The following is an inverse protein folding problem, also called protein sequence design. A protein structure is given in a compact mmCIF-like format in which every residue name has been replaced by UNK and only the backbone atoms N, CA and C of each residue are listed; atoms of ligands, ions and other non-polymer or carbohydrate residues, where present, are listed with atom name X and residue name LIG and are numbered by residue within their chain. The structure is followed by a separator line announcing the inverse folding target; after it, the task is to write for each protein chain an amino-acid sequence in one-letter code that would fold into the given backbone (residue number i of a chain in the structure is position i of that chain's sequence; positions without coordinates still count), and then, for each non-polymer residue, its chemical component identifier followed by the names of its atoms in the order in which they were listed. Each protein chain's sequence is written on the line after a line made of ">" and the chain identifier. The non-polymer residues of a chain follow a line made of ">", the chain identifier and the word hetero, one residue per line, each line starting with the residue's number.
data_IF_224057448187
#
_entry.id   IF_224057448187
#
_cell.length_a   1.000
_cell.length_b   1.000
_cell.length_c   1.000
_cell.angle_alpha   90.00
_cell.angle_beta   90.00
_cell.angle_gamma   90.00
#
_symmetry.space_group_name_H-M   'P 1'
#
loop_
_entity.id
_entity.type
_entity.pdbx_description
1 polymer ?
#
# COMPACT_ATOMS: atom_id res chain seq x y z
N UNK A 1 28.93 60.68 4.40
CA UNK A 1 28.26 61.02 5.64
C UNK A 1 26.76 60.19 6.02
N UNK A 2 28.07 58.56 6.56
CA UNK A 2 28.11 58.55 8.11
C UNK A 2 26.60 57.90 8.16
N UNK A 3 26.64 56.55 7.79
CA UNK A 3 25.31 55.99 8.52
C UNK A 3 25.96 55.42 9.87
N UNK A 4 24.59 55.60 10.75
CA UNK A 4 23.99 55.56 12.34
C UNK A 4 24.13 53.79 12.40
N UNK A 5 24.57 53.02 13.88
CA UNK A 5 24.21 52.31 14.91
C UNK A 5 23.54 51.32 14.58
N UNK A 6 23.82 49.72 14.54
CA UNK A 6 23.11 48.84 15.06
C UNK A 6 24.11 48.16 15.99
N UNK A 7 23.53 48.46 16.96
CA UNK A 7 24.51 47.94 18.55
C UNK A 7 24.40 46.64 18.65
N UNK A 8 25.32 45.58 18.46
CA UNK A 8 25.46 44.26 18.72
C UNK A 8 26.66 43.70 19.65
N UNK A 9 26.82 44.20 20.73
CA UNK A 9 27.63 43.73 21.76
C UNK A 9 28.02 42.39 21.98
N UNK A 10 28.50 41.08 21.78
CA UNK A 10 28.49 39.89 22.52
C UNK A 10 29.37 40.10 23.96
N UNK A 11 28.56 39.27 25.08
CA UNK A 11 28.80 39.21 26.10
C UNK A 11 29.35 37.55 26.65
N UNK A 12 30.99 37.87 25.89
CA UNK A 12 32.06 36.70 26.50
C UNK A 12 32.03 36.28 27.91
N UNK A 13 31.86 34.69 28.14
CA UNK A 13 32.86 34.21 29.60
C UNK A 13 33.34 33.02 28.65
N UNK A 14 34.30 32.88 28.35
CA UNK A 14 35.52 32.57 29.37
C UNK A 14 35.66 31.08 30.01
N UNK A 15 37.04 30.47 29.54
CA UNK A 15 37.49 29.36 30.16
C UNK A 15 38.09 28.52 29.15
N UNK A 16 39.27 28.85 28.98
CA UNK A 16 40.35 28.53 29.32
C UNK A 16 41.19 27.04 28.12
N UNK A 17 42.04 26.89 27.30
CA UNK A 17 43.38 27.03 27.19
C UNK A 17 44.13 26.01 27.92
N UNK A 18 44.27 25.18 26.74
CA UNK A 18 45.56 24.81 26.71
C UNK A 18 46.09 24.88 25.38
N UNK A 19 46.91 25.41 24.91
CA UNK A 19 48.21 25.58 23.23
C UNK A 19 49.11 24.66 24.09
N UNK A 20 49.24 23.41 23.11
CA UNK A 20 50.02 23.21 22.74
C UNK A 20 50.57 22.97 20.81
N UNK A 21 50.88 23.51 20.17
CA UNK A 21 51.34 23.84 18.66
C UNK A 21 52.82 23.03 18.50
N UNK A 22 53.10 21.54 17.99
CA UNK A 22 54.50 21.14 17.11
C UNK A 22 54.58 20.72 15.92
N UNK A 23 54.87 21.80 14.92
CA UNK A 23 55.47 21.86 13.87
C UNK A 23 56.01 20.71 12.82
N UNK A 24 55.62 19.61 12.22
CA UNK A 24 56.07 19.41 10.80
C UNK A 24 57.59 18.72 11.20
N UNK A 25 57.46 17.36 10.38
CA UNK A 25 59.01 16.35 9.54
C UNK A 25 57.99 15.02 9.31
N UNK A 26 58.64 14.41 8.38
CA UNK A 26 58.76 13.38 7.70
C UNK A 26 59.12 12.05 7.94
N UNK A 27 58.56 11.20 7.45
CA UNK A 27 58.74 9.53 7.40
C UNK A 27 59.86 9.52 7.99
N UNK A 28 60.26 7.77 7.80
CA UNK A 28 59.75 6.18 8.04
C UNK A 28 59.99 5.50 8.98
N UNK A 29 59.07 4.39 9.22
CA UNK A 29 59.70 2.51 9.33
C UNK A 29 60.13 2.10 10.80
N UNK A 30 59.10 0.66 10.56
CA UNK A 30 59.68 0.05 11.75
C UNK A 30 59.40 -0.41 13.10
N UNK A 31 57.86 -1.64 12.80
CA UNK A 31 57.38 -2.15 14.32
C UNK A 31 57.98 -1.94 15.69
N UNK A 32 56.66 -2.22 16.55
CA UNK A 32 56.36 -3.95 17.04
C UNK A 32 55.47 -3.56 18.09
N UNK A 33 54.61 -4.79 18.41
CA UNK A 33 54.18 -5.48 18.25
C UNK A 33 52.53 -5.48 19.14
N UNK A 34 51.82 -6.66 19.32
CA UNK A 34 50.79 -7.16 19.24
C UNK A 34 50.06 -6.53 20.96
N UNK A 35 48.81 -6.33 21.34
CA UNK A 35 48.15 -7.25 21.99
C UNK A 35 46.48 -7.15 21.81
N UNK A 36 45.60 -8.17 21.48
CA UNK A 36 44.55 -8.72 21.83
C UNK A 36 42.84 -7.69 21.31
N UNK A 37 42.29 -8.09 20.55
CA UNK A 37 40.92 -7.68 20.27
C UNK A 37 40.26 -7.98 18.69
N UNK A 38 40.74 -9.25 18.42
CA UNK A 38 40.23 -9.89 17.19
C UNK A 38 38.65 -10.49 18.00
N UNK A 39 37.46 -9.58 18.12
CA UNK A 39 36.06 -10.46 17.83
C UNK A 39 36.28 -10.26 16.58
N UNK A 40 36.43 -11.86 15.97
CA UNK A 40 35.65 -12.35 14.67
C UNK A 40 34.12 -12.33 15.05
N UNK A 41 34.02 -11.49 13.93
CA UNK A 41 32.59 -11.47 13.47
C UNK A 41 32.84 -13.05 12.75
N UNK A 42 32.32 -13.79 12.92
CA UNK A 42 32.23 -14.91 12.06
C UNK A 42 31.21 -14.73 11.11
N UNK A 43 30.88 -13.53 10.09
CA UNK A 43 30.19 -13.67 9.01
C UNK A 43 30.30 -14.93 8.41
N UNK A 44 28.77 -15.88 8.86
CA UNK A 44 28.59 -17.00 8.12
C UNK A 44 28.63 -16.60 6.58
N UNK A 45 29.91 -17.01 5.88
CA UNK A 45 30.20 -16.85 4.61
C UNK A 45 29.38 -18.17 4.06
N UNK A 46 27.91 -17.54 3.94
CA UNK A 46 27.33 -18.49 3.31
C UNK A 46 28.04 -19.06 2.06
N UNK A 47 27.61 -20.62 1.81
CA UNK A 47 28.63 -21.47 1.02
C UNK A 47 28.17 -20.28 -0.42
N UNK A 48 29.35 -20.44 -1.12
CA UNK A 48 29.56 -19.53 -2.11
C UNK A 48 29.22 -20.79 -3.63
N UNK A 49 28.58 -20.94 -3.74
CA UNK A 49 27.07 -21.78 -4.33
C UNK A 49 27.21 -20.85 -5.70
N UNK A 50 28.55 -21.53 -6.42
CA UNK A 50 28.81 -20.90 -7.93
C UNK A 50 28.05 -21.70 -8.91
N UNK A 51 28.06 -21.46 -10.01
CA UNK A 51 27.32 -21.50 -11.57
C UNK A 51 26.01 -22.21 -11.13
N UNK A 52 25.63 -23.37 -11.65
CA UNK A 52 25.12 -24.22 -12.11
C UNK A 52 24.23 -24.87 -10.14
N UNK A 53 25.03 -24.67 -9.58
CA UNK A 53 24.43 -24.63 -7.98
C UNK A 53 23.70 -23.69 -7.30
N UNK A 54 24.47 -22.64 -7.65
CA UNK A 54 23.53 -21.01 -7.24
C UNK A 54 22.32 -20.94 -8.31
N UNK A 55 22.40 -21.27 -9.45
CA UNK A 55 21.36 -21.30 -10.42
C UNK A 55 19.91 -22.50 -9.97
N UNK A 56 20.36 -23.50 -9.48
CA UNK A 56 19.48 -24.66 -9.27
C UNK A 56 19.27 -24.28 -8.01
N UNK A 57 19.40 -23.52 -6.96
CA UNK A 57 18.85 -23.31 -5.47
C UNK A 57 18.69 -21.73 -5.35
N UNK A 58 18.51 -20.92 -6.30
CA UNK A 58 17.25 -19.78 -6.68
C UNK A 58 16.50 -20.14 -7.05
N UNK A 59 16.79 -21.29 -8.57
CA UNK A 59 14.97 -21.46 -8.84
C UNK A 59 14.28 -22.34 -7.52
N UNK A 60 14.77 -22.99 -7.12
CA UNK A 60 14.31 -23.94 -5.63
C UNK A 60 13.58 -22.74 -4.63
N UNK A 61 14.60 -21.30 -4.40
CA UNK A 61 14.37 -20.36 -3.52
C UNK A 61 12.75 -19.77 -4.18
N UNK A 62 13.22 -19.48 -5.50
CA UNK A 62 11.89 -18.54 -6.42
C UNK A 62 10.26 -19.74 -6.56
N UNK A 63 10.35 -20.84 -6.56
CA UNK A 63 9.48 -21.67 -6.53
C UNK A 63 8.62 -22.00 -5.08
N UNK A 64 9.94 -22.40 -3.67
CA UNK A 64 9.14 -22.41 -2.55
C UNK A 64 8.74 -21.02 -1.79
N UNK A 65 9.25 -19.98 -2.13
CA UNK A 65 8.74 -18.68 -1.79
C UNK A 65 7.28 -18.50 -3.06
N UNK A 66 7.20 -19.16 -3.66
CA UNK A 66 5.93 -19.08 -4.75
C UNK A 66 4.60 -19.93 -3.49
N UNK A 67 4.91 -21.19 -3.74
CA UNK A 67 4.23 -22.05 -3.05
C UNK A 67 3.99 -21.61 -1.49
N UNK A 68 4.86 -21.02 -0.92
CA UNK A 68 4.70 -20.19 0.97
C UNK A 68 3.79 -18.91 0.51
N UNK A 69 3.86 -18.41 -0.73
CA UNK A 69 3.15 -16.73 -0.62
C UNK A 69 1.25 -17.53 -0.98
N UNK A 70 1.40 -18.45 -1.50
CA UNK A 70 0.12 -19.18 -2.17
C UNK A 70 -0.55 -20.15 -0.68
N UNK A 71 0.29 -20.28 0.13
CA UNK A 71 -0.31 -21.22 1.04
C UNK A 71 -0.54 -22.27 0.73
N UNK A 72 0.32 -22.98 -0.24
CA UNK A 72 -0.18 -24.26 -1.10
C UNK A 72 0.93 -25.47 0.08
N UNK A 73 -0.16 -26.24 0.57
CA UNK A 73 0.38 -27.39 0.88
C UNK A 73 0.88 -28.77 0.16
N UNK A 74 2.52 -29.19 0.03
CA UNK A 74 3.18 -29.82 -0.89
C UNK A 74 3.77 -31.23 0.25
N UNK A 75 4.11 -32.17 -0.48
CA UNK A 75 4.98 -32.99 -0.17
C UNK A 75 5.85 -32.85 -0.31
N UNK A 76 7.01 -32.34 0.58
CA UNK A 76 8.75 -31.84 0.04
C UNK A 76 9.18 -32.96 -1.03
N UNK A 77 9.13 -34.06 -0.40
CA UNK A 77 9.87 -35.23 -0.75
C UNK A 77 9.33 -35.47 -2.47
N UNK A 78 7.54 -35.69 -2.23
CA UNK A 78 7.23 -36.35 -3.58
C UNK A 78 7.34 -35.06 -4.62
N UNK A 79 7.35 -33.66 -4.07
CA UNK A 79 7.72 -32.42 -4.73
C UNK A 79 9.17 -32.67 -5.70
N UNK A 80 9.68 -33.08 -4.67
CA UNK A 80 11.52 -33.34 -5.40
C UNK A 80 11.59 -34.17 -6.16
N UNK A 81 11.34 -35.16 -6.06
CA UNK A 81 11.01 -36.60 -6.77
C UNK A 81 10.09 -35.98 -8.10
N UNK A 82 9.08 -36.01 -7.92
CA UNK A 82 8.30 -35.60 -9.00
C UNK A 82 9.19 -34.25 -10.63
N UNK A 83 9.82 -33.34 -10.23
CA UNK A 83 10.98 -32.82 -10.41
C UNK A 83 12.07 -33.91 -10.82
N UNK A 84 12.87 -34.58 -9.92
CA UNK A 84 13.85 -34.97 -10.32
C UNK A 84 13.76 -35.79 -11.48
N UNK A 85 12.95 -36.68 -11.15
CA UNK A 85 11.67 -37.71 -12.58
C UNK A 85 11.67 -37.11 -13.63
N UNK A 86 11.36 -35.97 -13.83
CA UNK A 86 10.73 -35.23 -14.97
C UNK A 86 11.96 -34.63 -15.45
N UNK A 87 13.12 -33.95 -15.24
CA UNK A 87 14.33 -33.48 -15.58
C UNK A 87 15.17 -34.81 -16.13
N UNK A 88 15.26 -35.90 -15.67
CA UNK A 88 15.81 -37.11 -15.81
C UNK A 88 14.85 -37.70 -17.30
N UNK A 89 14.07 -36.95 -17.47
CA UNK A 89 13.15 -38.19 -18.24
C UNK A 89 12.77 -39.58 -18.13
N UNK A 90 12.85 -39.63 -17.11
CA UNK A 90 12.01 -41.28 -16.15
C UNK A 90 10.96 -41.07 -16.22
N UNK A 91 10.57 -42.18 -15.92
CA UNK A 91 8.95 -42.42 -15.88
C UNK A 91 8.04 -42.43 -14.75
N UNK A 92 7.72 -40.83 -14.39
CA UNK A 92 6.92 -40.82 -13.37
C UNK A 92 5.96 -41.20 -12.81
N UNK A 93 5.65 -40.99 -11.34
CA UNK A 93 4.39 -41.48 -10.71
C UNK A 93 3.27 -41.50 -11.07
N UNK A 94 3.13 -40.11 -11.98
CA UNK A 94 1.93 -39.72 -12.97
C UNK A 94 1.90 -39.27 -14.15
N UNK A 95 0.91 -40.02 -14.81
CA UNK A 95 0.55 -39.80 -16.31
C UNK A 95 0.59 -38.43 -16.65
N UNK A 96 1.21 -37.81 -17.41
CA UNK A 96 1.27 -36.51 -17.90
C UNK A 96 -0.53 -35.88 -18.08
N UNK A 97 -1.43 -36.76 -18.59
CA UNK A 97 -2.53 -36.70 -18.25
C UNK A 97 -2.97 -36.35 -17.14
N UNK A 98 -2.69 -36.95 -15.93
CA UNK A 98 -2.95 -37.01 -14.73
C UNK A 98 -2.34 -35.42 -13.88
N UNK A 99 -1.07 -35.43 -14.30
CA UNK A 99 -0.68 -34.53 -13.37
C UNK A 99 -1.42 -33.16 -14.15
N UNK A 100 -1.79 -33.03 -15.25
CA UNK A 100 -2.35 -31.80 -15.94
C UNK A 100 -3.66 -31.61 -15.45
N UNK A 101 -4.35 -32.65 -15.26
CA UNK A 101 -5.80 -32.80 -14.45
C UNK A 101 -5.24 -32.07 -12.61
N UNK A 102 -4.05 -32.99 -11.88
CA UNK A 102 -4.46 -31.87 -10.58
C UNK A 102 -3.19 -30.82 -10.53
N UNK A 103 -3.12 -30.30 -11.76
CA UNK A 103 -2.65 -29.10 -11.58
C UNK A 103 -3.95 -27.80 -12.02
N UNK A 104 -4.97 -28.39 -12.81
CA UNK A 104 -5.95 -27.61 -13.51
C UNK A 104 -6.70 -27.89 -12.18
N UNK A 105 -6.81 -28.55 -11.09
CA UNK A 105 -7.80 -28.72 -9.71
C UNK A 105 -7.25 -27.61 -9.34
N UNK A 106 -5.82 -27.92 -8.81
CA UNK A 106 -5.33 -26.85 -7.83
C UNK A 106 -5.37 -25.71 -8.04
N UNK A 107 -5.39 -24.75 -9.71
CA UNK A 107 -5.26 -23.76 -10.31
C UNK A 107 -6.34 -22.96 -10.00
N UNK A 108 -8.10 -23.96 -10.18
CA UNK A 108 -9.30 -23.47 -10.03
C UNK A 108 -9.54 -23.08 -8.54
N UNK A 109 -9.09 -23.96 -7.78
CA UNK A 109 -8.83 -23.93 -6.15
C UNK A 109 -8.18 -22.75 -5.64
N UNK A 110 -7.19 -22.54 -7.01
CA UNK A 110 -6.23 -21.20 -6.08
C UNK A 110 -6.82 -20.14 -6.65
N UNK A 111 -7.81 -19.99 -8.15
CA UNK A 111 -9.05 -18.61 -8.50
C UNK A 111 -9.78 -18.59 -7.49
N UNK A 112 -10.62 -19.43 -6.66
CA UNK A 112 -11.35 -19.69 -5.46
C UNK A 112 -11.06 -19.14 -4.05
N UNK A 113 -9.79 -18.93 -3.82
CA UNK A 113 -9.17 -18.34 -2.48
C UNK A 113 -8.54 -17.23 -2.81
N UNK A 114 -9.50 -15.96 -2.39
CA UNK A 114 -8.53 -14.59 -2.29
C UNK A 114 -7.66 -15.00 -1.39
N UNK A 115 -6.85 -14.07 -2.93
CA UNK A 115 -5.19 -14.44 -2.11
C UNK A 115 -5.36 -13.12 -0.68
N UNK A 116 -4.55 -14.27 0.29
CA UNK A 116 -4.75 -13.85 1.96
C UNK A 116 -3.99 -12.76 1.68
N UNK A 117 -4.29 -11.58 2.34
CA UNK A 117 -4.42 -10.62 2.77
C UNK A 117 -2.95 -10.39 3.77
N UNK A 118 -1.68 -9.84 3.20
CA UNK A 118 -0.44 -9.48 3.70
C UNK A 118 -0.91 -9.24 5.36
N UNK A 119 0.15 -9.95 6.11
CA UNK A 119 -0.36 -9.64 7.69
C UNK A 119 -0.16 -8.11 7.92
N UNK A 120 -1.44 -7.86 8.82
CA UNK A 120 -1.53 -6.92 8.46
C UNK A 120 -1.20 -5.15 8.07
N UNK A 121 -1.56 -5.34 6.76
CA UNK A 121 -1.10 -4.44 5.78
C UNK A 121 -1.25 -2.58 6.73
N UNK A 122 -0.62 -1.25 7.37
CA UNK A 122 -0.99 -0.73 7.77
C UNK A 122 -1.37 -0.40 7.17
N UNK A 123 -2.89 1.02 7.03
CA UNK A 123 -3.24 1.79 6.75
C UNK A 123 -2.21 3.04 6.31
N UNK A 124 -2.22 3.22 5.06
CA UNK A 124 -1.91 4.69 4.80
C UNK A 124 -2.25 5.39 3.81
N UNK A 125 -3.58 5.43 2.64
CA UNK A 125 -4.36 6.15 2.49
C UNK A 125 -5.65 5.35 2.63
N UNK A 126 -6.79 6.47 2.39
CA UNK A 126 -8.19 6.47 2.14
C UNK A 126 -8.26 6.63 0.87
N UNK A 127 -9.07 5.72 -0.21
CA UNK A 127 -9.25 6.15 -1.51
C UNK A 127 -10.71 6.06 -1.49
N UNK A 128 -11.49 7.38 -1.76
CA UNK A 128 -12.62 7.50 -2.15
C UNK A 128 -13.44 7.31 -3.13
N UNK A 129 -14.07 6.39 -3.49
CA UNK A 129 -14.48 6.06 -4.85
C UNK A 129 -16.28 6.55 -4.85
N UNK A 130 -16.68 6.55 -6.45
CA UNK A 130 -18.23 7.18 -6.03
C UNK A 130 -18.58 6.27 -7.28
N UNK A 131 -20.27 5.57 -7.38
CA UNK A 131 -20.53 4.74 -8.25
C UNK A 131 -21.20 5.69 -9.28
N UNK A 132 -20.88 5.66 -10.70
CA UNK A 132 -21.64 6.21 -11.59
C UNK A 132 -22.60 5.78 -12.30
N UNK A 133 -23.50 6.69 -12.08
CA UNK A 133 -25.48 6.26 -12.56
C UNK A 133 -25.34 5.45 -13.65
N UNK A 134 -26.04 4.35 -13.87
CA UNK A 134 -25.98 3.23 -14.63
C UNK A 134 -26.44 4.71 -16.19
N UNK A 135 -27.34 5.33 -15.81
CA UNK A 135 -28.13 5.94 -17.16
C UNK A 135 -27.11 6.82 -17.81
N UNK A 136 -25.58 7.18 -17.32
CA UNK A 136 -24.86 8.17 -17.82
C UNK A 136 -23.73 6.95 -18.60
N UNK A 137 -24.06 5.34 -18.07
CA UNK A 137 -22.62 4.69 -18.33
C UNK A 137 -23.48 3.81 -19.18
N UNK A 138 -24.71 3.72 -20.28
CA UNK A 138 -25.32 2.97 -21.53
C UNK A 138 -24.66 3.36 -22.13
N UNK A 139 -23.18 3.34 -22.83
CA UNK A 139 -22.30 3.24 -23.83
C UNK A 139 -21.34 1.90 -23.48
N UNK A 140 -22.14 0.78 -23.42
CA UNK A 140 -20.87 -0.58 -23.83
C UNK A 140 -20.62 -1.19 -22.03
N UNK A 141 -21.36 -2.36 -22.26
CA UNK A 141 -21.37 -3.32 -20.88
C UNK A 141 -20.23 -3.46 -20.19
N UNK A 142 -19.55 -2.33 -19.23
CA UNK A 142 -19.05 -2.78 -18.45
C UNK A 142 -19.57 -2.29 -17.08
N UNK A 143 -20.18 -3.39 -16.41
CA UNK A 143 -20.47 -3.97 -14.64
C UNK A 143 -20.82 -1.75 -14.02
N UNK A 144 -20.48 -2.15 -12.62
CA UNK A 144 -20.65 -1.38 -12.05
C UNK A 144 -19.65 -0.44 -11.79
N UNK A 145 -19.67 0.55 -12.25
CA UNK A 145 -18.20 1.44 -12.86
C UNK A 145 -18.27 2.91 -11.26
N UNK A 146 -17.31 2.23 -10.64
CA UNK A 146 -16.64 2.66 -8.92
C UNK A 146 -15.40 3.53 -9.92
N UNK A 147 -15.26 5.29 -9.69
CA UNK A 147 -14.28 6.10 -10.14
C UNK A 147 -13.88 7.18 -8.94
N UNK A 148 -12.75 7.20 -8.68
CA UNK A 148 -12.02 8.33 -7.80
C UNK A 148 -11.62 9.78 -8.48
N UNK A 149 -12.45 10.41 -9.00
CA UNK A 149 -12.07 11.99 -9.69
C UNK A 149 -12.15 12.81 -8.54
N UNK A 150 -11.10 13.57 -8.39
CA UNK A 150 -10.67 14.86 -7.30
C UNK A 150 -12.02 15.52 -7.52
N UNK A 151 -13.01 15.44 -8.36
CA UNK A 151 -14.16 16.35 -8.61
C UNK A 151 -15.24 14.84 -9.12
N UNK A 152 -15.89 14.60 -8.20
CA UNK A 152 -17.05 13.95 -8.97
C UNK A 152 -18.27 14.75 -9.26
N UNK A 153 -18.96 14.69 -10.29
CA UNK A 153 -20.32 15.21 -10.73
C UNK A 153 -21.39 14.79 -10.44
N UNK A 154 -22.54 14.63 -10.55
CA UNK A 154 -23.77 14.13 -10.73
C UNK A 154 -25.16 15.24 -10.39
N UNK A 155 -26.19 14.69 -11.36
CA UNK A 155 -27.12 15.45 -11.61
C UNK A 155 -28.71 15.00 -11.82
N UNK A 156 -29.26 14.95 -10.88
CA UNK A 156 -30.72 14.17 -10.89
C UNK A 156 -32.00 15.95 -10.66
N UNK A 157 -32.92 14.69 -11.70
CA UNK A 157 -33.99 15.66 -11.57
C UNK A 157 -34.71 16.21 -10.36
N UNK A 158 -35.22 17.51 -10.74
CA UNK A 158 -35.74 18.10 -9.19
C UNK A 158 -36.83 17.24 -8.68
N UNK A 159 -37.31 16.76 -7.16
CA UNK A 159 -37.69 15.57 -6.94
C UNK A 159 -37.52 14.41 -6.74
N UNK A 160 -36.35 13.76 -7.66
CA UNK A 160 -35.67 12.76 -7.57
C UNK A 160 -35.52 12.34 -5.87
N UNK A 161 -35.05 11.89 -5.09
CA UNK A 161 -34.05 11.36 -4.14
C UNK A 161 -31.98 11.01 -4.60
N UNK A 162 -31.76 12.53 -4.40
CA UNK A 162 -30.14 12.21 -5.26
C UNK A 162 -29.30 11.19 -3.94
N UNK A 163 -29.27 10.11 -4.55
CA UNK A 163 -28.22 8.79 -3.85
C UNK A 163 -27.23 8.65 -4.61
N UNK A 164 -26.72 9.02 -3.79
CA UNK A 164 -25.05 8.97 -4.59
C UNK A 164 -24.30 7.38 -3.24
N UNK A 165 -24.25 6.64 -4.08
CA UNK A 165 -23.39 5.33 -4.07
C UNK A 165 -22.01 6.03 -3.55
N UNK A 166 -20.99 5.57 -2.58
CA UNK A 166 -19.54 5.93 -2.42
C UNK A 166 -19.28 4.91 -1.19
N UNK A 167 -17.81 4.93 -1.75
CA UNK A 167 -17.22 3.84 -1.20
C UNK A 167 -15.91 4.27 -0.46
N UNK A 168 -15.28 3.92 0.33
CA UNK A 168 -14.00 3.89 0.63
C UNK A 168 -13.30 2.93 1.12
N UNK A 169 -12.29 2.71 0.86
CA UNK A 169 -11.24 1.66 0.56
C UNK A 169 -9.51 2.15 0.89
N UNK A 170 -9.38 1.35 2.26
CA UNK A 170 -8.32 1.93 2.79
C UNK A 170 -6.90 0.80 2.00
N UNK A 171 -6.01 1.60 1.84
CA UNK A 171 -4.95 1.33 0.85
C UNK A 171 -3.40 1.39 1.84
N UNK A 172 -2.80 0.23 1.51
CA UNK A 172 -1.36 0.42 2.39
C UNK A 172 -0.16 1.47 1.20
N UNK A 173 0.79 1.06 2.40
CA UNK A 173 1.75 1.62 1.69
C UNK A 173 2.47 1.20 -0.28
N UNK A 174 1.53 -0.32 -0.41
CA UNK A 174 2.49 -0.89 -1.68
C UNK A 174 0.76 -0.74 -2.93
N UNK A 175 -0.41 0.60 -2.21
CA UNK A 175 -1.71 0.47 -2.83
C UNK A 175 -2.46 -1.02 -2.94
N UNK A 176 -1.91 -1.49 -1.80
CA UNK A 176 -3.03 -2.77 -1.45
C UNK A 176 -4.32 -2.64 -0.64
N UNK A 177 -5.32 -3.44 -0.94
CA UNK A 177 -6.59 -2.79 -0.32
C UNK A 177 -6.36 -3.67 1.07
N UNK A 178 -6.71 -2.78 1.90
CA UNK A 178 -6.78 -2.96 3.64
C UNK A 178 -8.23 -3.13 4.17
N UNK A 179 -8.52 -4.08 5.32
CA UNK A 179 -9.51 -3.80 5.48
C UNK A 179 -9.51 -2.60 6.63
N UNK A 180 -10.43 -2.48 6.21
CA UNK A 180 -10.88 -0.79 7.30
C UNK A 180 -12.49 -1.13 7.70
N UNK A 181 -12.60 -0.11 8.67
CA UNK A 181 -14.22 0.40 9.00
C UNK A 181 -14.31 1.43 9.54
N UNK A 182 -14.35 2.55 7.73
CA UNK A 182 -14.72 3.93 8.34
C UNK A 182 -15.93 4.45 8.94
N UNK A 183 -15.91 5.65 9.60
CA UNK A 183 -17.31 6.24 9.83
C UNK A 183 -16.96 7.52 9.23
N UNK A 184 -18.53 7.94 8.66
CA UNK A 184 -18.65 8.71 7.79
C UNK A 184 -19.57 9.60 8.46
N UNK A 185 -19.11 11.17 8.88
CA UNK A 185 -19.35 12.46 9.73
C UNK A 185 -19.93 13.29 8.85
N UNK A 186 -21.16 13.60 8.54
CA UNK A 186 -21.63 14.88 7.49
C UNK A 186 -21.60 16.12 9.05
N UNK A 187 -21.08 17.25 8.31
CA UNK A 187 -20.94 18.04 9.18
C UNK A 187 -22.55 19.03 9.60
N UNK A 188 -23.52 18.65 8.26
CA UNK A 188 -24.90 19.04 8.00
C UNK A 188 -25.82 18.27 7.67
N UNK A 189 -26.15 17.15 9.01
CA UNK A 189 -27.33 16.32 8.51
C UNK A 189 -28.79 16.75 8.21
N UNK A 190 -29.27 18.11 7.86
CA UNK A 190 -30.04 18.60 7.22
C UNK A 190 -30.11 18.91 6.05
N UNK A 191 -28.71 18.72 5.58
CA UNK A 191 -28.51 19.33 3.84
C UNK A 191 -28.09 17.86 3.68
N UNK A 192 -27.51 17.12 4.28
CA UNK A 192 -26.72 15.84 3.60
C UNK A 192 -26.74 14.53 4.49
N UNK A 193 -27.72 13.55 4.44
CA UNK A 193 -27.44 12.13 4.97
C UNK A 193 -26.68 11.30 4.59
N UNK A 194 -25.73 9.80 5.57
CA UNK A 194 -25.50 8.94 4.95
C UNK A 194 -25.78 7.78 5.77
N UNK A 195 -26.03 6.85 4.84
CA UNK A 195 -26.63 5.71 5.57
C UNK A 195 -25.78 4.69 4.84
N UNK A 196 -25.45 3.44 5.36
CA UNK A 196 -25.42 3.41 7.06
C UNK A 196 -23.99 4.87 7.17
N UNK A 197 -24.06 4.47 8.41
CA UNK A 197 -22.85 5.97 8.83
C UNK A 197 -21.47 5.42 9.01
N UNK A 198 -21.39 3.81 9.08
CA UNK A 198 -20.15 3.10 9.38
C UNK A 198 -20.19 2.08 8.15
N UNK A 199 -18.95 1.82 7.42
CA UNK A 199 -18.73 0.79 6.83
C UNK A 199 -17.82 1.05 5.26
N UNK A 200 -17.47 0.38 4.46
CA UNK A 200 -16.70 0.94 3.69
C UNK A 200 -17.83 1.17 2.45
N UNK A 201 -19.09 1.03 2.36
CA UNK A 201 -20.06 1.40 0.91
C UNK A 201 -21.13 1.52 1.79
N UNK A 202 -21.43 3.24 1.74
CA UNK A 202 -22.52 3.91 1.98
C UNK A 202 -23.52 4.84 0.86
N UNK A 203 -24.33 4.97 1.19
CA UNK A 203 -25.39 6.01 0.83
C UNK A 203 -25.26 7.02 1.19
N UNK A 204 -24.87 8.36 0.32
CA UNK A 204 -25.08 9.80 0.21
C UNK A 204 -26.32 10.21 -0.04
N UNK A 205 -27.23 10.98 0.74
CA UNK A 205 -28.38 11.00 0.60
C UNK A 205 -28.30 12.94 0.61
N UNK A 206 -28.53 13.54 -0.57
CA UNK A 206 -28.39 15.28 -0.67
C UNK A 206 -30.07 15.64 -0.43
N UNK A 207 -30.63 16.54 0.52
CA UNK A 207 -31.72 16.77 0.43
C UNK A 207 -32.44 18.27 0.33
N UNK A 208 -30.92 19.23 0.07
CA UNK A 208 -31.10 20.39 -0.51
C UNK A 208 -29.95 21.10 -0.94
N UNK A 209 -30.05 22.03 -1.63
CA UNK A 209 -28.56 22.80 -2.20
C UNK A 209 -28.28 23.50 -0.95
N UNK A 210 -26.35 23.38 -1.15
CA UNK A 210 -26.46 24.24 -0.06
C UNK A 210 -24.49 24.11 0.02
N UNK A 211 -23.60 24.03 1.04
CA UNK A 211 -22.13 23.40 0.56
C UNK A 211 -21.91 23.12 2.46
N UNK A 212 -21.80 21.52 2.30
CA UNK A 212 -21.43 21.36 3.44
C UNK A 212 -20.08 20.16 3.13
N UNK A 213 -19.79 19.95 4.38
CA UNK A 213 -18.48 18.71 4.32
C UNK A 213 -19.19 17.72 5.44
N UNK A 214 -18.37 16.56 4.60
CA UNK A 214 -18.59 15.32 4.76
C UNK A 214 -16.85 14.51 5.64
N UNK A 215 -16.94 14.30 6.59
CA UNK A 215 -15.63 13.13 7.30
C UNK A 215 -15.40 12.21 7.15
N UNK A 216 -14.87 11.32 6.64
CA UNK A 216 -14.30 9.82 6.27
C UNK A 216 -13.49 9.66 7.09
N UNK A 217 -13.64 9.14 8.65
CA UNK A 217 -12.44 8.77 9.55
C UNK A 217 -12.17 7.16 9.74
N UNK A 218 -10.87 6.82 9.08
CA UNK A 218 -10.62 5.38 9.89
C UNK A 218 -9.49 5.54 10.68
N UNK A 219 -9.03 4.55 11.58
CA UNK A 219 -8.03 4.64 12.21
C UNK A 219 -7.73 6.02 12.78
N UNK A 220 -6.34 6.46 12.56
CA UNK A 220 -5.44 7.68 12.89
C UNK A 220 -6.13 8.57 11.43
N UNK A 221 -6.33 8.14 10.33
CA UNK A 221 -6.65 8.75 9.56
C UNK A 221 -7.73 9.53 9.01
N UNK A 222 -7.97 10.75 8.71
CA UNK A 222 -9.08 11.03 8.89
C UNK A 222 -9.29 11.79 7.32
N UNK A 223 -10.13 12.03 6.05
CA UNK A 223 -10.51 12.64 5.35
C UNK A 223 -11.39 13.23 5.23
N UNK A 224 -11.53 14.53 4.07
CA UNK A 224 -12.70 15.53 4.20
C UNK A 224 -12.86 15.92 2.62
N UNK A 225 -14.20 15.39 2.37
CA UNK A 225 -14.95 15.85 1.37
C UNK A 225 -15.84 17.10 1.46
N UNK A 226 -15.92 17.95 0.28
CA UNK A 226 -16.62 19.05 0.23
C UNK A 226 -17.95 18.48 -0.39
N UNK A 227 -18.89 18.66 -0.26
CA UNK A 227 -20.19 18.42 -1.51
C UNK A 227 -20.72 20.20 -0.74
N UNK A 228 -21.36 19.91 -3.04
CA UNK A 228 -21.53 21.75 -2.89
C UNK A 228 -23.33 20.91 -3.86
N UNK A 229 -23.99 21.35 -3.27
CA UNK A 229 -25.49 21.40 -4.13
C UNK A 229 -25.83 22.36 -4.71
N UNK A 230 -25.78 22.37 -6.02
CA UNK A 230 -27.01 23.63 -6.29
C UNK A 230 -27.89 22.91 -7.69
N UNK A 231 -28.78 24.18 -7.08
CA UNK A 231 -29.69 24.17 -8.22
C UNK A 231 -29.88 24.22 -9.24
N UNK A 232 -30.36 24.06 -10.67
CA UNK A 232 -30.28 24.18 -12.12
C UNK A 232 -31.06 23.70 -12.73
N UNK A 233 -31.78 24.77 -13.58
CA UNK A 233 -32.83 24.10 -14.59
C UNK A 233 -33.82 22.91 -14.52
N UNK A 234 -34.50 23.32 -13.02
CA UNK A 234 -35.30 22.29 -12.95
C UNK A 234 -34.52 21.14 -12.40
N UNK A 235 -32.94 20.61 -12.08
CA UNK A 235 -32.91 19.64 -11.59
C UNK A 235 -31.59 20.10 -10.46
N UNK A 236 -31.23 19.36 -9.91
CA UNK A 236 -30.43 19.33 -8.55
C UNK A 236 -28.56 19.07 -8.90
N UNK A 237 -27.86 19.42 -9.17
CA UNK A 237 -26.16 19.50 -9.39
C UNK A 237 -25.74 18.88 -7.94
N UNK A 238 -25.31 18.24 -8.20
CA UNK A 238 -24.20 17.97 -6.44
C UNK A 238 -22.55 17.75 -7.14
N UNK A 239 -22.32 18.34 -6.69
CA UNK A 239 -20.42 18.15 -6.86
C UNK A 239 -19.51 17.66 -5.40
N UNK A 240 -18.81 16.89 -5.22
CA UNK A 240 -18.13 16.40 -4.04
C UNK A 240 -16.34 15.98 -4.54
N UNK A 241 -15.65 17.29 -3.73
CA UNK A 241 -14.49 17.13 -4.04
C UNK A 241 -13.70 16.64 -3.00
N UNK A 242 -12.90 15.85 -2.71
CA UNK A 242 -12.20 15.02 -2.21
C UNK A 242 -10.32 15.38 -2.22
#
# INVERSE_FOLDING_TARGET
>A
MRNMKKKIEPATRVGLILLLTVSLWSMPLAAQPEAAGTTAAATQKAPALEGKERLSYALGMVLGNQLRSQSIEVDQDLYVRGLKDALAGRKTLLTETEAKTSVHVLQSELKRKPAAPPAAAALTDIKISFKLDPQLTRAHYLGDRWISPPTFTSTHKMGSELLIEARAQGLDALGRPVAITPQWIPADPEMVMVSPDRGNEIRIIVKRAGQTRLKVGSMEFTKELRITAMDRDNAMQVQITQ
#
